data_IF_694405122592
#
_entry.id   IF_694405122592
#
_cell.length_a   1.000
_cell.length_b   1.000
_cell.length_c   1.000
_cell.angle_alpha   90.00
_cell.angle_beta   90.00
_cell.angle_gamma   90.00
#
_symmetry.space_group_name_H-M   'P 1'
#
loop_
_entity.id
_entity.type
_entity.pdbx_description
1 polymer ?
#
# COMPACT_ATOMS: atom_id res chain seq x y z
N UNK A 1 -24.65 3.62 -10.72
CA UNK A 1 -23.37 2.97 -11.25
C UNK A 1 -22.56 2.75 -12.59
N UNK A 2 -21.89 3.13 -12.73
CA UNK A 2 -21.55 3.36 -13.92
C UNK A 2 -19.91 2.45 -14.36
N UNK A 3 -20.18 1.57 -15.50
CA UNK A 3 -18.90 0.50 -15.63
C UNK A 3 -17.83 0.83 -16.66
N UNK A 4 -17.19 0.31 -16.21
CA UNK A 4 -15.68 0.99 -16.71
C UNK A 4 -15.16 -0.39 -17.28
N UNK A 5 -15.33 -1.05 -18.48
CA UNK A 5 -14.78 -1.87 -19.46
C UNK A 5 -13.37 -2.04 -19.90
N UNK A 6 -12.67 -0.76 -19.82
CA UNK A 6 -11.90 -0.37 -20.85
C UNK A 6 -11.28 0.73 -20.62
N UNK A 7 -9.91 1.36 -20.84
CA UNK A 7 -9.48 2.19 -20.19
C UNK A 7 -9.05 3.35 -21.82
N UNK A 8 -9.68 4.55 -21.64
CA UNK A 8 -9.50 5.46 -22.62
C UNK A 8 -8.38 6.20 -22.83
N UNK A 9 -7.44 5.98 -22.26
CA UNK A 9 -6.26 7.05 -22.39
C UNK A 9 -5.50 6.72 -21.21
N UNK A 10 -4.47 7.64 -21.07
CA UNK A 10 -3.78 8.45 -19.71
C UNK A 10 -3.08 9.27 -19.66
N UNK A 11 -3.68 10.34 -18.59
CA UNK A 11 -3.16 12.13 -18.53
C UNK A 11 -1.61 11.84 -18.30
N UNK A 12 -1.25 11.27 -18.37
CA UNK A 12 0.65 10.97 -18.07
C UNK A 12 1.09 10.92 -19.17
N UNK A 13 0.52 9.70 -20.03
CA UNK A 13 1.45 9.42 -21.18
C UNK A 13 0.84 9.98 -22.60
N UNK A 14 -0.30 10.96 -22.46
CA UNK A 14 -0.94 10.81 -23.66
C UNK A 14 -1.17 12.71 -23.97
N UNK A 15 -0.62 13.46 -24.60
CA UNK A 15 -0.69 14.58 -24.43
C UNK A 15 -2.11 15.41 -24.67
N UNK A 16 -3.02 14.40 -25.43
CA UNK A 16 -4.73 15.03 -26.09
C UNK A 16 -4.86 14.60 -24.21
N UNK A 17 -4.84 14.32 -23.44
CA UNK A 17 -6.06 13.97 -22.44
C UNK A 17 -5.39 14.69 -21.62
N UNK A 18 -3.96 14.75 -21.34
CA UNK A 18 -3.31 15.78 -20.51
C UNK A 18 -3.67 17.22 -21.24
N UNK A 19 -4.54 17.77 -22.10
CA UNK A 19 -4.65 19.26 -22.36
C UNK A 19 -5.90 19.25 -22.26
N UNK A 20 -6.54 17.63 -22.09
CA UNK A 20 -8.21 17.84 -21.90
C UNK A 20 -8.51 18.20 -20.29
N UNK A 21 -7.31 17.60 -19.67
CA UNK A 21 -7.72 17.64 -18.00
C UNK A 21 -7.77 19.05 -17.77
N UNK A 22 -7.13 19.81 -18.47
CA UNK A 22 -6.90 21.44 -18.32
C UNK A 22 -8.28 22.17 -18.11
N UNK A 23 -8.90 21.64 -19.12
CA UNK A 23 -10.43 22.52 -19.07
C UNK A 23 -11.16 22.27 -17.84
N UNK A 24 -10.83 21.18 -17.49
CA UNK A 24 -11.46 20.92 -16.04
C UNK A 24 -10.92 20.26 -14.90
N UNK A 25 -11.31 19.84 -13.83
CA UNK A 25 -10.78 18.75 -12.84
C UNK A 25 -11.36 17.57 -12.71
N UNK A 26 -10.16 16.66 -12.73
CA UNK A 26 -10.99 15.54 -12.83
C UNK A 26 -11.39 14.59 -11.55
N UNK A 27 -12.33 14.02 -11.61
CA UNK A 27 -12.88 12.73 -10.28
C UNK A 27 -11.89 12.06 -10.35
N UNK A 28 -11.30 11.23 -9.38
CA UNK A 28 -10.33 10.70 -8.92
C UNK A 28 -11.23 9.35 -8.25
N UNK A 29 -10.48 7.96 -9.05
CA UNK A 29 -10.72 7.11 -8.61
C UNK A 29 -9.50 6.62 -7.70
N UNK A 30 -9.31 6.57 -6.39
CA UNK A 30 -7.92 6.49 -5.79
C UNK A 30 -8.11 5.07 -5.77
N UNK A 31 -6.60 4.59 -5.90
CA UNK A 31 -6.64 2.83 -5.80
C UNK A 31 -5.26 2.42 -5.34
N UNK A 32 -5.13 1.93 -4.25
CA UNK A 32 -4.00 0.96 -4.25
C UNK A 32 -3.44 0.21 -5.11
N UNK A 33 -1.82 -0.17 -5.18
CA UNK A 33 -1.37 -0.93 -6.04
C UNK A 33 -2.15 -2.36 -5.75
N UNK A 34 -2.65 -3.02 -5.00
CA UNK A 34 -3.64 -4.27 -5.16
C UNK A 34 -4.89 -3.59 -5.98
N UNK A 35 -5.42 -3.31 -5.63
CA UNK A 35 -6.78 -2.96 -6.03
C UNK A 35 -6.52 -2.32 -7.84
N UNK A 36 -5.72 -1.27 -8.37
CA UNK A 36 -5.46 -1.59 -9.72
C UNK A 36 -4.99 -3.15 -10.35
N UNK A 37 -4.47 -3.85 -9.93
CA UNK A 37 -4.08 -5.14 -10.41
C UNK A 37 -5.35 -5.90 -10.45
N UNK A 38 -6.04 -5.44 -9.93
CA UNK A 38 -7.81 -6.64 -10.13
C UNK A 38 -8.89 -5.90 -11.68
N UNK A 39 -9.47 -7.32 -11.61
CA UNK A 39 -9.67 -6.94 -13.34
C UNK A 39 -11.08 -6.55 -12.99
N UNK A 40 -11.63 -7.02 -11.81
CA UNK A 40 -12.67 -6.64 -11.46
C UNK A 40 -12.97 -5.46 -10.00
N UNK A 41 -13.16 -4.70 -9.69
CA UNK A 41 -13.68 -4.00 -7.97
C UNK A 41 -14.81 -2.84 -8.39
N UNK A 42 -15.43 -2.70 -7.25
CA UNK A 42 -16.60 -1.56 -6.91
C UNK A 42 -15.78 -0.76 -6.28
N UNK A 43 -16.06 0.25 -6.25
CA UNK A 43 -14.91 1.65 -5.74
C UNK A 43 -16.08 2.79 -6.16
N UNK A 44 -16.04 4.03 -5.16
CA UNK A 44 -16.32 5.27 -5.64
C UNK A 44 -15.07 6.44 -5.23
N UNK A 45 -15.27 6.82 -6.46
CA UNK A 45 -14.66 8.16 -6.35
C UNK A 45 -14.37 9.33 -5.41
N UNK A 46 -13.45 10.14 -5.51
CA UNK A 46 -13.51 11.25 -4.34
C UNK A 46 -14.70 12.49 -4.66
N UNK A 47 -15.51 12.32 -5.76
CA UNK A 47 -16.89 12.74 -5.77
C UNK A 47 -17.56 12.17 -5.41
N UNK A 48 -17.77 10.49 -5.23
CA UNK A 48 -18.83 10.08 -4.66
C UNK A 48 -19.50 9.47 -5.84
N UNK A 49 -18.85 9.04 -7.20
CA UNK A 49 -19.32 8.75 -8.45
C UNK A 49 -19.26 7.32 -8.08
N UNK A 50 -19.90 6.37 -8.24
CA UNK A 50 -19.68 4.89 -8.10
C UNK A 50 -19.17 4.06 -9.53
N UNK A 51 -18.55 3.50 -9.21
CA UNK A 51 -17.86 2.94 -10.27
C UNK A 51 -17.81 1.10 -9.99
N UNK A 52 -18.17 0.34 -11.10
CA UNK A 52 -17.56 -0.79 -11.51
C UNK A 52 -16.81 -0.72 -12.16
N UNK A 53 -15.30 -1.63 -12.00
CA UNK A 53 -14.41 -1.72 -12.76
C UNK A 53 -14.41 -3.14 -13.24
N UNK A 54 -14.78 -3.32 -14.44
CA UNK A 54 -14.80 -4.89 -15.24
C UNK A 54 -13.75 -5.20 -16.79
N UNK A 55 -12.72 -4.92 -15.99
CA UNK A 55 -11.30 -5.15 -17.88
C UNK A 55 -11.46 -6.32 -17.85
N UNK A 56 -10.97 -6.26 -19.18
CA UNK A 56 -10.20 -7.71 -20.02
C UNK A 56 -8.77 -8.67 -18.71
N UNK A 57 -8.94 -10.05 -18.73
CA UNK A 57 -8.41 -10.70 -17.97
C UNK A 57 -6.66 -10.44 -18.17
N UNK A 58 -5.74 -10.07 -17.35
CA UNK A 58 -4.70 -9.54 -17.84
C UNK A 58 -4.38 -7.46 -17.95
N UNK A 59 -5.40 -6.60 -18.11
CA UNK A 59 -5.40 -5.53 -18.15
C UNK A 59 -5.50 -5.14 -16.58
N UNK A 60 -4.02 -4.31 -16.43
CA UNK A 60 -4.01 -3.45 -15.00
C UNK A 60 -4.31 -2.14 -14.88
N UNK A 61 -4.65 -1.30 -14.06
CA UNK A 61 -5.04 -0.04 -14.29
C UNK A 61 -3.41 0.75 -13.87
N UNK A 62 -3.49 1.68 -14.28
CA UNK A 62 -1.94 2.57 -13.90
C UNK A 62 -2.53 3.72 -13.69
N UNK A 63 -1.12 4.62 -12.99
CA UNK A 63 -1.77 5.84 -12.56
C UNK A 63 -2.08 7.00 -13.98
N UNK A 64 -2.80 7.67 -13.70
CA UNK A 64 -3.25 8.47 -14.48
C UNK A 64 -3.97 7.96 -15.86
N UNK A 65 -4.41 6.86 -15.66
CA UNK A 65 -5.25 6.24 -17.00
C UNK A 65 -6.81 6.29 -16.62
N UNK A 66 -7.17 7.67 -18.23
CA UNK A 66 -9.06 7.93 -17.93
C UNK A 66 -9.96 6.93 -18.05
N UNK A 67 -10.72 6.80 -17.15
CA UNK A 67 -11.87 5.72 -16.71
C UNK A 67 -13.05 6.43 -17.20
N UNK A 68 -12.99 7.33 -17.30
CA UNK A 68 -14.68 8.22 -18.49
C UNK A 68 -14.28 9.23 -18.28
N UNK A 69 -14.77 9.63 -19.58
CA UNK A 69 -15.26 10.59 -20.62
C UNK A 69 -16.25 11.42 -20.79
N UNK A 70 -16.90 12.62 -20.65
CA UNK A 70 -17.74 13.00 -21.11
C UNK A 70 -17.76 14.51 -21.45
N UNK A 71 -17.39 15.22 -22.25
CA UNK A 71 -17.69 16.86 -22.39
C UNK A 71 -18.88 17.47 -22.16
N UNK A 72 -20.10 16.70 -22.45
CA UNK A 72 -21.09 17.36 -22.23
C UNK A 72 -21.52 17.27 -20.63
N UNK A 73 -21.16 16.25 -20.50
CA UNK A 73 -21.47 16.69 -18.59
C UNK A 73 -20.08 17.43 -17.77
N UNK A 74 -19.56 17.59 -18.70
CA UNK A 74 -18.00 18.05 -18.11
C UNK A 74 -17.11 16.81 -16.87
N UNK A 75 -17.46 15.65 -17.35
CA UNK A 75 -17.28 14.94 -16.47
C UNK A 75 -15.96 13.86 -17.10
N UNK A 76 -15.03 13.52 -15.98
CA UNK A 76 -13.53 13.47 -16.48
C UNK A 76 -13.69 11.79 -14.80
N UNK A 77 -13.14 10.98 -15.29
CA UNK A 77 -12.14 9.68 -14.14
C UNK A 77 -11.26 9.82 -14.23
N UNK A 78 -10.33 9.74 -13.58
CA UNK A 78 -8.98 9.19 -13.62
C UNK A 78 -8.70 8.46 -12.45
N UNK A 79 -7.81 6.84 -13.01
CA UNK A 79 -7.62 6.10 -11.92
C UNK A 79 -6.46 7.32 -11.35
N UNK A 80 -6.06 7.26 -9.66
CA UNK A 80 -4.89 7.87 -9.25
C UNK A 80 -4.67 6.85 -8.60
N UNK A 81 -3.02 5.98 -8.42
CA UNK A 81 -2.64 4.95 -7.44
C UNK A 81 -1.81 5.82 -6.71
N UNK A 82 -2.01 5.40 -5.09
CA UNK A 82 -1.52 6.38 -4.06
C UNK A 82 -1.13 4.92 -3.29
N UNK A 83 0.44 5.64 -2.77
CA UNK A 83 1.00 4.51 -1.41
C UNK A 83 0.33 4.86 -0.12
N UNK A 84 0.42 3.75 0.40
CA UNK A 84 -0.31 3.75 2.03
C UNK A 84 0.69 4.75 2.52
N UNK A 85 -0.17 5.48 3.01
CA UNK A 85 0.86 6.61 4.60
C UNK A 85 1.94 5.49 5.24
N UNK A 86 3.02 5.91 5.61
CA UNK A 86 3.75 4.57 6.24
C UNK A 86 3.88 5.16 7.82
N UNK A 87 4.18 4.70 8.66
CA UNK A 87 4.49 5.53 10.14
C UNK A 87 6.33 4.88 10.32
N UNK A 88 6.76 5.59 11.07
CA UNK A 88 8.08 6.16 10.88
C UNK A 88 8.20 5.69 12.58
N UNK A 89 8.65 5.23 12.71
CA UNK A 89 9.46 4.70 14.93
C UNK A 89 10.58 4.76 14.42
N UNK A 90 11.06 6.04 15.45
CA UNK A 90 12.61 6.30 15.58
C UNK A 90 13.40 5.59 17.01
N UNK A 91 13.94 4.58 16.12
CA UNK A 91 14.62 3.66 16.57
C UNK A 91 16.16 4.70 17.53
N UNK A 92 16.83 5.39 16.63
CA UNK A 92 17.74 6.16 16.95
C UNK A 92 18.06 6.54 18.68
N UNK A 93 16.66 6.81 19.45
CA UNK A 93 16.55 7.37 20.99
C UNK A 93 16.32 6.10 21.69
N UNK A 94 16.47 5.01 21.41
CA UNK A 94 16.69 4.13 22.51
C UNK A 94 17.99 4.21 23.52
N UNK A 95 18.08 4.18 24.76
CA UNK A 95 18.71 4.12 25.58
C UNK A 95 19.46 2.73 25.85
N UNK A 96 20.17 2.27 25.73
CA UNK A 96 20.99 0.51 26.38
C UNK A 96 22.37 0.08 25.77
N UNK A 97 22.58 -0.67 26.41
CA UNK A 97 23.78 -1.42 25.90
C UNK A 97 23.64 -2.19 25.13
N UNK A 98 24.59 -2.89 23.66
CA UNK A 98 24.15 -3.37 22.53
C UNK A 98 23.09 -4.64 22.67
N UNK A 99 23.49 -5.35 23.95
CA UNK A 99 22.46 -6.61 23.93
C UNK A 99 21.26 -6.19 24.35
N UNK A 100 20.66 -5.29 25.34
CA UNK A 100 19.37 -4.78 25.18
C UNK A 100 18.83 -4.40 24.06
N UNK A 101 19.36 -3.27 23.28
CA UNK A 101 19.11 -2.73 22.02
C UNK A 101 18.63 -3.93 21.04
N UNK A 102 19.21 -5.10 20.92
CA UNK A 102 19.26 -6.32 19.82
C UNK A 102 18.22 -7.18 20.27
N UNK A 103 18.24 -7.50 21.54
CA UNK A 103 16.21 -8.21 22.05
C UNK A 103 15.65 -7.12 21.81
N UNK A 104 15.29 -5.50 22.16
CA UNK A 104 14.70 -4.98 22.13
C UNK A 104 14.37 -5.02 19.99
N UNK A 105 15.30 -4.65 19.37
CA UNK A 105 14.90 -4.76 17.83
C UNK A 105 14.11 -6.11 17.54
N UNK A 106 14.92 -7.33 18.06
CA UNK A 106 14.62 -8.96 17.44
C UNK A 106 12.61 -9.17 18.16
N UNK A 107 12.34 -8.42 19.37
CA UNK A 107 11.09 -8.48 19.71
C UNK A 107 10.31 -7.64 19.08
N UNK A 108 10.61 -6.26 18.64
CA UNK A 108 9.75 -5.36 17.52
C UNK A 108 9.59 -6.08 16.52
N UNK A 109 10.96 -6.45 15.79
CA UNK A 109 10.36 -7.71 14.08
C UNK A 109 9.58 -8.58 14.64
N UNK A 110 9.75 -9.34 15.48
CA UNK A 110 8.74 -10.40 15.81
C UNK A 110 7.19 -10.02 16.02
N UNK A 111 7.03 -9.16 16.80
CA UNK A 111 5.70 -8.61 17.01
C UNK A 111 5.10 -8.04 15.24
N UNK A 112 5.73 -7.56 14.63
CA UNK A 112 5.21 -6.77 13.27
C UNK A 112 5.36 -8.16 12.36
N UNK A 113 6.11 -9.30 12.82
CA UNK A 113 5.99 -9.93 11.78
C UNK A 113 5.21 -10.72 11.72
N UNK A 114 4.60 -11.13 13.15
CA UNK A 114 3.46 -12.22 13.70
C UNK A 114 2.19 -11.38 13.77
N UNK A 115 2.09 -10.12 12.91
CA UNK A 115 0.75 -9.52 12.68
C UNK A 115 0.90 -9.85 10.98
N UNK A 116 1.90 -10.12 10.05
CA UNK A 116 2.03 -10.24 8.53
C UNK A 116 2.49 -9.04 8.11
N UNK A 117 2.52 -8.02 9.25
CA UNK A 117 2.69 -6.27 8.76
C UNK A 117 4.08 -6.36 7.90
N UNK A 118 4.50 -5.81 6.65
CA UNK A 118 5.49 -5.61 6.07
C UNK A 118 6.58 -3.95 6.89
N UNK A 119 7.74 -4.73 7.22
CA UNK A 119 8.20 -3.76 7.54
C UNK A 119 9.92 -3.06 7.32
N UNK A 120 10.57 -2.10 7.08
CA UNK A 120 11.96 -2.27 6.76
C UNK A 120 12.44 -1.41 7.65
N UNK A 121 13.80 -1.34 8.37
CA UNK A 121 14.89 -0.75 8.63
C UNK A 121 15.98 -0.38 8.03
N UNK A 122 15.69 1.23 8.54
CA UNK A 122 16.45 2.18 7.86
C UNK A 122 17.43 3.26 8.23
N UNK A 123 18.34 3.28 8.36
CA UNK A 123 18.48 4.73 9.14
C UNK A 123 18.81 5.10 10.38
N UNK A 124 18.60 3.79 11.20
CA UNK A 124 17.63 4.19 12.39
C UNK A 124 16.68 3.99 12.57
N UNK A 125 15.65 4.28 11.93
CA UNK A 125 14.22 3.96 11.34
C UNK A 125 13.37 2.59 11.54
N UNK A 126 12.38 2.21 11.82
CA UNK A 126 11.49 1.31 11.17
C UNK A 126 10.17 1.75 10.14
N UNK A 127 10.03 1.51 9.10
CA UNK A 127 8.91 1.65 8.04
C UNK A 127 7.73 1.09 8.29
N UNK A 128 6.66 1.04 8.76
CA UNK A 128 5.43 0.14 8.31
C UNK A 128 4.81 1.03 7.47
N UNK A 129 4.19 0.56 6.54
CA UNK A 129 3.45 0.79 5.97
C UNK A 129 2.22 0.42 6.62
N UNK A 130 0.77 1.34 6.35
CA UNK A 130 0.03 1.54 6.95
C UNK A 130 -1.27 0.93 6.13
N UNK A 131 -1.16 -0.57 6.07
CA UNK A 131 -2.37 -1.35 5.69
C UNK A 131 -3.76 -1.78 6.44
N UNK A 132 -3.45 -1.28 7.32
CA UNK A 132 -4.15 -1.48 8.36
C UNK A 132 -4.69 -0.18 9.04
N UNK A 133 -5.64 0.07 9.72
CA UNK A 133 -6.05 1.18 10.57
C UNK A 133 -4.49 1.64 11.55
N UNK A 134 -3.97 2.65 11.79
CA UNK A 134 -3.04 3.35 12.63
C UNK A 134 -3.24 2.75 14.03
N UNK A 135 -4.19 2.78 14.51
CA UNK A 135 -4.76 2.26 15.80
C UNK A 135 -4.08 1.24 16.33
N UNK A 136 -4.18 0.07 15.36
CA UNK A 136 -3.74 -0.98 15.26
C UNK A 136 -2.47 -1.41 15.27
N UNK A 137 -1.74 -0.48 14.78
CA UNK A 137 -0.22 -0.75 14.95
C UNK A 137 0.15 0.32 16.11
N UNK A 138 -0.36 1.14 16.41
CA UNK A 138 -0.08 1.75 17.54
C UNK A 138 -0.08 0.85 19.09
N UNK A 139 -1.28 0.10 18.79
CA UNK A 139 -1.55 -0.97 20.12
C UNK A 139 -0.66 -2.05 19.89
N UNK A 140 0.12 -3.02 18.85
CA UNK A 140 0.88 -3.67 18.80
C UNK A 140 2.63 -3.06 19.95
N UNK A 141 3.00 -1.69 18.91
CA UNK A 141 4.31 -1.37 19.38
C UNK A 141 3.87 -1.32 21.01
N UNK A 142 2.94 -0.47 21.44
CA UNK A 142 2.20 -0.46 23.19
C UNK A 142 2.53 -1.63 23.57
N UNK A 143 1.97 -2.62 23.40
CA UNK A 143 2.23 -3.71 24.05
C UNK A 143 3.41 -4.97 24.15
N UNK A 144 4.65 -4.05 23.04
CA UNK A 144 5.68 -4.43 23.48
C UNK A 144 6.66 -3.76 24.23
N UNK A 145 6.08 -2.25 24.29
CA UNK A 145 7.21 -1.26 25.42
C UNK A 145 7.97 -0.79 24.70
N UNK A 146 7.06 -0.11 23.08
CA UNK A 146 7.50 0.85 22.39
C UNK A 146 6.84 2.15 22.20
N UNK A 147 6.03 2.49 22.65
CA UNK A 147 4.68 3.19 22.89
C UNK A 147 5.54 4.64 23.30
N UNK A 148 7.10 4.69 24.14
CA UNK A 148 7.76 5.90 24.44
C UNK A 148 8.34 6.27 23.59
N UNK A 149 8.44 5.71 22.21
CA UNK A 149 8.95 5.86 21.18
C UNK A 149 8.45 6.88 20.20
N UNK A 150 9.32 8.18 19.74
CA UNK A 150 8.64 8.86 18.62
C UNK A 150 8.41 7.87 17.48
N UNK A 151 7.16 8.71 16.93
CA UNK A 151 6.75 8.28 15.41
C UNK A 151 6.14 9.50 14.98
N UNK A 152 6.05 9.36 13.75
CA UNK A 152 5.69 9.81 12.53
C UNK A 152 4.54 9.23 11.37
N UNK A 153 4.08 9.58 11.02
CA UNK A 153 2.71 9.56 9.77
C UNK A 153 4.04 10.11 8.35
N UNK A 154 4.00 9.27 7.40
CA UNK A 154 4.24 10.42 6.57
C UNK A 154 3.91 9.92 4.94
N UNK A 155 3.54 10.57 4.35
CA UNK A 155 3.31 9.50 2.52
C UNK A 155 4.12 9.01 2.19
N UNK A 156 3.52 7.44 1.72
CA UNK A 156 4.24 6.78 0.79
C UNK A 156 5.48 7.56 -0.09
N UNK A 157 4.88 8.47 -0.73
CA UNK A 157 5.43 9.05 -2.23
C UNK A 157 6.40 9.61 -1.55
N UNK A 158 6.47 10.23 -0.45
CA UNK A 158 7.69 10.98 -0.21
C UNK A 158 9.49 10.10 0.32
N UNK A 159 9.10 8.70 0.64
CA UNK A 159 9.86 7.90 0.64
C UNK A 159 10.92 7.42 -0.50
N UNK A 160 9.94 7.56 -1.55
CA UNK A 160 10.14 7.00 -2.87
C UNK A 160 12.07 7.24 -3.18
N UNK A 161 12.14 8.63 -3.38
CA UNK A 161 13.25 9.02 -3.09
C UNK A 161 14.76 8.32 -2.68
N UNK A 162 14.27 7.70 -1.09
CA UNK A 162 15.15 7.55 -0.02
C UNK A 162 15.44 5.90 -0.05
N UNK A 163 14.13 5.68 -1.05
CA UNK A 163 14.56 3.89 -0.96
C UNK A 163 14.80 3.18 -2.27
N UNK A 164 15.75 2.21 -2.04
CA UNK A 164 16.10 1.68 -3.21
C UNK A 164 14.88 0.64 -3.80
N UNK A 165 15.03 0.40 -5.02
CA UNK A 165 13.81 -0.23 -6.25
C UNK A 165 13.41 -1.82 -5.30
N UNK A 166 14.50 -2.78 -4.68
CA UNK A 166 14.00 -3.82 -3.65
C UNK A 166 13.56 -3.16 -2.38
N UNK A 167 13.73 -2.21 -1.72
CA UNK A 167 13.39 -1.58 -0.22
C UNK A 167 11.69 -0.93 -0.56
N UNK A 168 11.40 -0.27 -1.90
CA UNK A 168 9.94 0.27 -2.10
C UNK A 168 8.97 -0.85 -2.76
N UNK A 169 9.59 -2.32 -3.42
CA UNK A 169 9.05 -3.34 -3.61
C UNK A 169 8.42 -3.67 -2.12
N UNK A 170 9.38 -3.83 -1.49
CA UNK A 170 9.07 -4.83 0.05
C UNK A 170 8.15 -3.68 0.78
N UNK A 171 8.03 -2.59 0.45
CA UNK A 171 7.41 -1.89 2.16
C UNK A 171 5.79 -1.61 1.12
N UNK A 172 5.89 -1.73 -0.44
CA UNK A 172 4.59 -0.88 -1.43
C UNK A 172 4.14 -2.18 -2.24
N UNK A 173 4.83 -2.99 -2.43
CA UNK A 173 3.98 -4.43 -3.58
C UNK A 173 3.39 -4.96 -2.57
N UNK A 174 1.89 -5.30 -3.00
CA UNK A 174 1.42 -6.69 -1.92
C UNK A 174 1.29 -6.52 -0.94
N UNK A 175 1.36 -5.18 -0.47
CA UNK A 175 1.25 -5.06 0.80
C UNK A 175 -0.18 -5.40 1.73
N UNK A 176 -1.04 -6.03 1.06
CA UNK A 176 -2.61 -5.97 1.52
C UNK A 176 -2.81 -7.42 1.36
N UNK A 177 -1.80 -8.87 1.46
CA UNK A 177 -1.37 -10.07 1.76
C UNK A 177 -2.34 -10.84 2.69
N UNK A 178 -2.71 -9.86 3.69
CA UNK A 178 -3.08 -10.30 4.77
C UNK A 178 -3.66 -11.48 5.40
N UNK A 179 -4.82 -12.09 4.37
CA UNK A 179 -5.97 -12.39 3.62
C UNK A 179 -5.97 -13.67 3.32
N UNK A 180 -5.13 -14.56 2.79
CA UNK A 180 -4.86 -15.47 2.15
C UNK A 180 -3.97 -16.42 3.04
N UNK A 181 -4.38 -17.10 4.23
CA UNK A 181 -3.66 -18.41 4.67
C UNK A 181 -4.11 -19.44 3.26
N UNK A 182 -2.67 -19.80 3.07
CA UNK A 182 -2.34 -21.24 1.91
C UNK A 182 -2.01 -21.90 3.31
N UNK A 183 -3.47 -22.85 4.05
CA UNK A 183 -3.16 -23.73 4.85
C UNK A 183 -1.98 -24.81 4.03
N UNK A 184 -0.99 -25.14 4.31
CA UNK A 184 0.28 -25.96 3.78
C UNK A 184 -0.54 -27.50 4.71
N UNK A 185 -1.42 -28.19 4.17
CA UNK A 185 -1.22 -29.52 4.80
C UNK A 185 -0.38 -30.13 5.18
N UNK A 186 0.37 -30.53 6.38
CA UNK A 186 1.48 -31.13 7.42
C UNK A 186 1.42 -32.14 6.17
N UNK A 187 2.72 -32.51 5.63
CA UNK A 187 3.22 -33.45 4.91
C UNK A 187 3.66 -34.42 6.20
N UNK A 188 3.30 -35.86 6.21
CA UNK A 188 3.72 -36.81 7.33
C UNK A 188 5.26 -36.91 7.45
N UNK A 189 6.23 -36.60 8.67
CA UNK A 189 6.98 -37.09 8.95
C UNK A 189 7.24 -37.94 8.97
N UNK A 190 8.38 -38.56 8.14
CA UNK A 190 9.19 -40.42 8.25
C UNK A 190 10.20 -39.76 8.77
N UNK A 191 10.13 -40.40 10.07
CA UNK A 191 11.53 -40.36 10.72
C UNK A 191 11.53 -41.99 11.15
N UNK A 192 11.71 -42.67 10.78
CA UNK A 192 12.32 -44.08 11.22
C UNK A 192 13.64 -44.23 11.73
N UNK A 193 13.71 -44.84 13.28
CA UNK A 193 14.57 -45.22 13.97
C UNK A 193 15.36 -46.10 13.60
N UNK A 194 16.74 -45.88 13.98
CA UNK A 194 18.03 -47.14 13.75
C UNK A 194 18.30 -46.65 15.52
#
# INVERSE_FOLDING_TARGET
MRIVERVLGNVKKDSSWKQQMQSLTPDRLILSQWEAQKSRCRKYTEGGLELGIMLDRNLQLEDGDVLLWDAEQQLMVIAELKLPEVMVLYLGLLQGDVPRLMTACFALGHALGNQHWKALFKDNRVLIPLTVPRRMVESVIKSHGFDKLPCACVKGETLIEELTQSQARLLFAGAEDASHHVEVAPHPSDIQPT
#
